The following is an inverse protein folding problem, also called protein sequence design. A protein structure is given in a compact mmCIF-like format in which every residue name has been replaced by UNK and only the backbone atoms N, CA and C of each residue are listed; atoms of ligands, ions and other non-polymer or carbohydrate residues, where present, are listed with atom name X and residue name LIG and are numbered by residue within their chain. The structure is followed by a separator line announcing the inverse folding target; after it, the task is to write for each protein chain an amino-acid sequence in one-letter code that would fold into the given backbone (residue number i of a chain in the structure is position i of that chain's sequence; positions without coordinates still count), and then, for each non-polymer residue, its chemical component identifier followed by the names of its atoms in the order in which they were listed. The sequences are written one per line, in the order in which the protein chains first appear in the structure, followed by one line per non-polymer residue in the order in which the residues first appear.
data_IF_571158907605
#
_entry.id   IF_571158907605
#
_cell.length_a   1.000
_cell.length_b   1.000
_cell.length_c   1.000
_cell.angle_alpha   90.00
_cell.angle_beta   90.00
_cell.angle_gamma   90.00
#
_symmetry.space_group_name_H-M   'P 1'
#
loop_
_entity.id
_entity.type
_entity.pdbx_description
1 polymer ?
#
# COMPACT_ATOMS: atom_id res chain seq x y z
N UNK A 1 -15.21 -6.81 4.60
CA UNK A 1 -14.37 -6.88 5.91
C UNK A 1 -14.74 -7.02 7.25
N UNK A 2 -15.97 -6.35 7.77
CA UNK A 2 -16.53 -7.23 8.93
C UNK A 2 -16.54 -8.64 9.45
N UNK A 3 -16.48 -9.71 8.07
CA UNK A 3 -16.73 -11.01 8.43
C UNK A 3 -15.38 -11.10 8.39
N UNK A 4 -14.01 -10.53 8.40
CA UNK A 4 -12.41 -10.70 8.82
C UNK A 4 -12.15 -10.04 9.67
N UNK A 5 -12.95 -9.28 10.18
CA UNK A 5 -12.21 -8.75 11.81
C UNK A 5 -11.92 -9.67 12.59
N UNK A 6 -10.85 -9.84 13.68
CA UNK A 6 -10.55 -10.78 14.45
C UNK A 6 -9.42 -11.81 14.07
N UNK A 7 -9.18 -12.27 12.79
CA UNK A 7 -8.65 -13.28 11.76
C UNK A 7 -7.17 -13.20 12.20
N UNK A 8 -6.47 -12.19 12.57
CA UNK A 8 -5.13 -11.86 12.22
C UNK A 8 -4.95 -11.42 11.07
N UNK A 9 -5.49 -11.02 10.30
CA UNK A 9 -5.34 -10.77 8.53
C UNK A 9 -4.71 -9.14 8.61
N UNK A 10 -3.51 -9.04 7.43
CA UNK A 10 -3.56 -7.60 7.56
C UNK A 10 -4.12 -7.00 6.34
N UNK A 11 -4.85 -5.83 6.93
CA UNK A 11 -5.68 -4.66 5.75
C UNK A 11 -4.27 -4.41 4.63
N UNK A 12 -4.75 -4.25 2.92
CA UNK A 12 -3.31 -3.31 2.45
C UNK A 12 -4.70 -2.28 1.72
N UNK A 13 -4.16 -0.96 2.16
CA UNK A 13 -4.91 0.15 1.62
C UNK A 13 -4.38 1.00 0.87
N UNK A 14 -5.13 1.84 0.06
CA UNK A 14 -4.57 3.05 -0.70
C UNK A 14 -4.71 4.10 0.29
N UNK A 15 -3.97 5.51 -0.06
CA UNK A 15 -3.83 6.28 0.61
C UNK A 15 -4.98 7.11 0.18
N UNK A 16 -6.15 6.61 -0.19
CA UNK A 16 -7.86 7.44 -0.21
C UNK A 16 -7.87 7.02 1.21
N UNK A 17 -7.95 5.72 1.49
CA UNK A 17 -8.37 5.32 3.00
C UNK A 17 -7.02 5.03 4.26
N UNK A 18 -6.33 6.29 4.31
CA UNK A 18 -5.18 6.30 4.95
C UNK A 18 -5.10 7.42 6.32
N UNK A 19 -6.32 7.37 6.57
CA UNK A 19 -6.50 8.60 7.59
C UNK A 19 -6.05 7.88 9.30
N UNK A 20 -5.19 8.71 9.56
CA UNK A 20 -4.88 7.96 10.67
C UNK A 20 -5.94 7.53 11.98
N UNK A 21 -7.11 8.15 12.40
CA UNK A 21 -8.16 7.66 12.37
C UNK A 21 -8.84 6.16 12.46
N UNK A 22 -8.51 6.35 11.06
CA UNK A 22 -9.39 5.17 10.41
C UNK A 22 -8.12 3.73 11.07
N UNK A 23 -7.37 3.67 11.30
CA UNK A 23 -6.23 2.93 12.00
C UNK A 23 -6.22 2.15 13.29
N UNK A 24 -6.79 2.94 14.19
CA UNK A 24 -7.42 2.44 15.24
C UNK A 24 -8.47 1.55 15.17
N UNK A 25 -8.95 1.64 14.54
CA UNK A 25 -10.09 0.59 13.87
C UNK A 25 -9.71 -1.04 13.60
N UNK A 26 -9.08 -1.21 13.10
CA UNK A 26 -8.72 -2.46 12.42
C UNK A 26 -7.63 -3.11 13.84
N UNK A 27 -6.79 -2.16 14.38
CA UNK A 27 -5.93 -2.33 15.13
C UNK A 27 -6.89 -2.98 15.92
N UNK A 28 -7.84 -2.31 17.46
CA UNK A 28 -8.42 -2.85 18.04
C UNK A 28 -9.03 -3.84 17.83
N UNK A 29 -9.41 -4.40 16.49
CA UNK A 29 -10.12 -5.88 16.37
C UNK A 29 -8.67 -6.53 15.42
N UNK A 30 -7.41 -6.25 16.54
CA UNK A 30 -6.46 -7.86 15.93
C UNK A 30 -5.58 -7.68 14.67
N UNK A 31 -6.33 -6.42 13.50
CA UNK A 31 -6.03 -6.64 12.27
C UNK A 31 -5.21 -6.33 12.10
N UNK A 32 -4.25 -5.89 11.39
CA UNK A 32 -3.15 -5.17 10.98
C UNK A 32 -3.46 -4.27 10.16
N UNK A 33 -2.86 -3.28 9.40
CA UNK A 33 -3.06 -2.31 8.31
C UNK A 33 -2.02 -1.42 8.00
N UNK A 34 -1.38 -2.01 6.32
CA UNK A 34 -0.41 -0.94 5.74
C UNK A 34 -0.98 -0.53 4.71
N UNK A 35 -0.32 0.35 4.71
CA UNK A 35 -0.73 1.80 3.53
C UNK A 35 0.25 2.82 2.69
N UNK A 36 -0.19 3.46 1.94
CA UNK A 36 0.97 4.92 1.89
C UNK A 36 0.20 5.78 2.49
N UNK A 37 1.25 6.56 2.62
CA UNK A 37 0.55 7.92 3.58
C UNK A 37 0.84 9.15 2.43
N UNK A 38 -0.07 10.36 2.89
CA UNK A 38 0.40 11.75 2.05
C UNK A 38 1.44 12.39 2.96
N UNK A 39 2.54 13.17 2.57
CA UNK A 39 3.22 13.63 3.36
C UNK A 39 2.19 15.13 4.12
N UNK A 40 1.17 15.61 3.38
CA UNK A 40 0.35 16.39 4.19
C UNK A 40 -0.64 16.29 5.49
N UNK A 41 -0.48 14.81 6.02
CA UNK A 41 -1.63 14.24 6.69
C UNK A 41 -1.08 14.62 7.72
N UNK A 42 -1.91 15.54 9.09
CA UNK A 42 -1.84 16.31 10.12
C UNK A 42 -0.82 15.13 11.18
N UNK A 43 -1.39 13.60 10.96
CA UNK A 43 -0.17 12.71 11.95
C UNK A 43 1.12 12.64 11.45
N UNK A 44 1.54 12.77 10.50
CA UNK A 44 2.73 12.57 9.42
C UNK A 44 4.08 13.42 10.58
N UNK A 45 4.71 12.37 11.23
CA UNK A 45 5.67 13.00 11.77
C UNK A 45 6.63 13.68 11.22
N UNK A 46 7.31 14.75 11.86
CA UNK A 46 8.64 15.61 10.68
C UNK A 46 9.49 14.25 10.57
N UNK A 47 9.86 13.74 9.73
CA UNK A 47 10.93 13.19 8.82
C UNK A 47 12.08 14.53 8.95
N UNK A 48 13.31 14.45 9.57
CA UNK A 48 14.60 14.46 9.37
C UNK A 48 14.98 15.28 7.83
N UNK A 49 14.82 16.59 7.71
CA UNK A 49 15.46 17.35 6.51
C UNK A 49 16.88 16.91 6.32
N UNK A 50 17.73 16.23 6.87
CA UNK A 50 18.98 16.14 6.45
C UNK A 50 19.02 15.50 5.44
N UNK A 51 19.57 16.07 4.69
CA UNK A 51 20.31 14.57 3.58
C UNK A 51 20.88 13.90 3.70
N UNK A 52 19.95 12.78 3.93
CA UNK A 52 20.07 11.55 3.98
C UNK A 52 20.77 10.60 2.95
N UNK A 53 21.92 10.16 3.49
CA UNK A 53 22.79 9.46 2.99
C UNK A 53 22.23 8.63 2.06
N UNK A 54 22.59 7.77 0.94
CA UNK A 54 22.59 6.56 -0.27
C UNK A 54 22.57 5.25 1.21
N UNK A 55 21.30 4.73 1.27
CA UNK A 55 21.25 3.66 2.25
C UNK A 55 20.41 4.18 3.94
N UNK A 56 20.09 4.84 4.36
CA UNK A 56 19.31 5.94 5.04
C UNK A 56 17.71 5.01 5.14
N UNK A 57 17.58 4.28 6.58
CA UNK A 57 15.64 4.34 6.82
C UNK A 57 15.46 5.18 8.26
N UNK A 58 14.42 5.82 8.04
CA UNK A 58 14.08 6.52 8.89
C UNK A 58 12.86 6.00 9.05
N UNK A 59 12.89 5.23 10.17
CA UNK A 59 11.52 4.54 11.12
C UNK A 59 11.15 5.32 12.44
N UNK A 60 9.53 5.74 12.46
CA UNK A 60 9.38 6.47 13.42
C UNK A 60 8.02 6.17 13.73
N UNK A 61 8.06 5.96 15.42
CA UNK A 61 7.13 4.99 15.90
C UNK A 61 6.00 6.47 16.38
N UNK A 62 4.82 6.62 16.13
CA UNK A 62 3.72 7.49 17.15
C UNK A 62 2.67 6.91 17.72
N UNK A 63 3.05 6.65 18.63
CA UNK A 63 2.20 5.53 19.32
C UNK A 63 1.93 3.81 18.28
N UNK A 64 0.47 3.56 17.57
CA UNK A 64 0.75 2.22 17.78
C UNK A 64 1.34 2.55 15.67
N UNK A 65 1.77 3.75 15.46
CA UNK A 65 1.84 3.91 13.87
C UNK A 65 3.03 3.90 13.78
N UNK A 66 3.29 3.44 12.65
CA UNK A 66 4.90 2.71 12.65
C UNK A 66 5.08 3.46 11.27
N UNK A 67 5.64 4.40 11.36
CA UNK A 67 6.29 5.04 9.74
C UNK A 67 7.64 5.10 9.59
N UNK A 68 7.60 4.25 7.88
CA UNK A 68 8.71 3.85 7.57
C UNK A 68 8.92 4.87 6.20
N UNK A 69 9.83 5.91 6.48
CA UNK A 69 10.31 6.46 5.22
C UNK A 69 11.32 5.87 4.47
N UNK A 70 11.33 5.29 3.44
CA UNK A 70 12.43 4.75 2.39
C UNK A 70 12.90 5.51 1.54
N UNK A 71 13.82 5.68 1.03
CA UNK A 71 14.68 5.93 -0.23
C UNK A 71 15.09 4.67 -0.61
N UNK A 72 15.94 4.08 -0.28
CA UNK A 72 16.34 2.63 -0.36
C UNK A 72 16.94 1.74 0.68
N UNK A 73 16.03 0.99 1.52
CA UNK A 73 16.77 0.26 2.69
C UNK A 73 16.85 -1.30 2.28
N UNK A 74 16.72 -2.24 3.21
CA UNK A 74 17.04 -3.35 3.11
C UNK A 74 16.27 -3.93 1.71
N UNK A 75 17.30 -4.65 0.93
CA UNK A 75 16.65 -4.08 -1.18
C UNK A 75 16.97 -5.72 -1.25
N UNK A 76 15.54 -5.74 -1.46
CA UNK A 76 15.29 -7.31 -1.85
C UNK A 76 15.13 -6.88 -3.35
N UNK A 77 15.07 -8.34 -3.90
CA UNK A 77 14.69 -8.08 -5.78
C UNK A 77 13.30 -8.29 -6.39
N UNK A 78 13.13 -6.85 -6.71
CA UNK A 78 11.97 -6.68 -7.46
C UNK A 78 11.35 -7.80 -7.92
N UNK A 79 12.38 -8.36 -8.66
CA UNK A 79 12.18 -9.57 -9.68
C UNK A 79 11.95 -8.55 -11.26
N UNK A 80 12.20 -7.42 -11.58
CA UNK A 80 11.93 -6.37 -12.56
C UNK A 80 13.30 -6.05 -12.85
N UNK A 81 13.64 -5.78 -14.18
CA UNK A 81 14.66 -5.50 -14.72
C UNK A 81 14.14 -3.86 -15.39
N UNK A 82 15.63 -2.80 -15.55
CA UNK A 82 15.00 -1.75 -15.81
C UNK A 82 15.43 -2.07 -16.90
N UNK A 83 14.33 -1.58 -18.36
CA UNK A 83 14.38 -2.18 -19.77
C UNK A 83 15.30 -1.39 -20.65
N UNK A 84 16.36 -0.10 -19.95
CA UNK A 84 17.08 0.52 -20.56
C UNK A 84 18.38 0.06 -20.37
N UNK A 85 18.93 -0.48 -18.93
CA UNK A 85 20.27 -1.03 -18.83
C UNK A 85 19.97 -2.52 -17.92
N UNK A 86 19.02 -3.15 -18.19
CA UNK A 86 18.83 -4.53 -17.95
C UNK A 86 19.58 -4.93 -16.38
N UNK A 87 19.41 -4.07 -15.63
CA UNK A 87 20.05 -3.75 -14.14
C UNK A 87 18.13 -4.34 -13.39
N UNK A 88 18.59 -4.89 -12.60
CA UNK A 88 17.67 -5.46 -10.97
C UNK A 88 17.57 -4.05 -10.41
N UNK A 89 16.16 -4.21 -10.64
CA UNK A 89 15.30 -3.32 -9.87
C UNK A 89 15.41 -4.00 -8.11
N UNK A 90 15.97 -3.33 -7.38
CA UNK A 90 15.72 -3.23 -5.79
C UNK A 90 14.76 -2.30 -5.22
N UNK A 91 14.17 -2.83 -4.27
CA UNK A 91 13.14 -2.54 -3.15
C UNK A 91 13.18 -2.51 -2.05
N UNK A 92 12.88 -2.36 -1.23
CA UNK A 92 12.96 -2.06 0.61
C UNK A 92 11.58 -3.91 0.36
N UNK A 93 12.16 -4.37 1.76
CA UNK A 93 10.91 -5.55 1.50
C UNK A 93 9.58 -4.93 1.89
N UNK A 94 9.21 -4.17 2.51
CA UNK A 94 7.67 -3.69 3.06
C UNK A 94 6.96 -2.90 1.79
N UNK A 95 8.18 -2.38 0.42
CA UNK A 95 6.96 -1.80 -0.46
C UNK A 95 6.78 -3.25 -1.43
N UNK A 96 7.79 -4.11 -1.61
CA UNK A 96 7.73 -5.56 -2.27
C UNK A 96 6.24 -6.00 -1.61
N UNK A 97 5.95 -6.15 -0.64
CA UNK A 97 5.16 -6.39 0.09
C UNK A 97 3.67 -6.16 -0.08
N UNK A 98 3.46 -4.51 0.06
CA UNK A 98 2.79 -3.91 -0.28
C UNK A 98 2.21 -3.99 -1.68
N UNK A 99 3.56 -4.14 -2.42
CA UNK A 99 3.14 -3.62 -3.94
C UNK A 99 2.18 -5.24 -4.18
N UNK A 100 2.96 -6.31 -3.87
CA UNK A 100 2.41 -7.53 -3.84
C UNK A 100 0.77 -7.91 -3.19
N UNK A 101 0.51 -7.23 -1.92
CA UNK A 101 -0.70 -7.35 -1.88
C UNK A 101 -1.84 -6.87 -2.11
N UNK A 102 -1.17 -5.67 -2.81
CA UNK A 102 -2.22 -4.53 -3.52
C UNK A 102 -2.69 -4.89 -4.96
N UNK A 103 -1.72 -5.84 -5.48
CA UNK A 103 -2.16 -5.90 -7.06
C UNK A 103 -3.20 -6.65 -7.62
N UNK A 104 -3.83 -7.61 -6.28
CA UNK A 104 -4.57 -9.00 -7.02
C UNK A 104 -6.22 -7.85 -6.93
N UNK A 105 -6.66 -6.64 -6.59
CA UNK A 105 -7.66 -6.34 -7.17
C UNK A 105 -7.59 -5.24 -7.76
N UNK A 106 -6.42 -4.64 -8.46
CA UNK A 106 -6.45 -4.21 -9.67
C UNK A 106 -6.91 -5.50 -10.88
N UNK A 107 -5.91 -7.07 -11.16
CA UNK A 107 -5.67 -7.65 -11.63
C UNK A 107 -7.15 -8.63 -11.63
N UNK A 108 -8.38 -8.67 -10.74
CA UNK A 108 -9.27 -9.12 -10.96
C UNK A 108 -10.29 -8.18 -11.87
N UNK A 109 -9.99 -6.61 -11.60
CA UNK A 109 -10.72 -6.24 -12.37
C UNK A 109 -10.46 -6.33 -13.93
N UNK A 110 -9.02 -6.58 -13.74
CA UNK A 110 -8.51 -6.48 -15.23
C UNK A 110 -9.46 -7.83 -15.90
N UNK A 111 -9.15 -9.30 -15.10
CA UNK A 111 -10.09 -10.44 -15.77
C UNK A 111 -11.22 -9.78 -16.04
N UNK A 112 -12.09 -9.59 -15.17
CA UNK A 112 -13.47 -8.87 -15.25
C UNK A 112 -14.20 -8.20 -16.75
N UNK A 113 -12.92 -6.73 -16.81
CA UNK A 113 -13.15 -6.38 -17.96
C UNK A 113 -12.77 -7.36 -19.21
N UNK A 114 -12.48 -8.55 -19.43
CA UNK A 114 -11.68 -9.42 -20.57
C UNK A 114 -12.86 -10.34 -20.47
N UNK A 115 -13.93 -10.58 -19.62
CA UNK A 115 -15.03 -11.24 -19.55
C UNK A 115 -16.36 -10.72 -19.79
N UNK A 116 -16.28 -9.50 -19.31
CA UNK A 116 -17.56 -8.63 -19.23
C UNK A 116 -18.32 -8.01 -20.54
N UNK A 117 -19.22 -8.97 -20.94
CA UNK A 117 -20.30 -8.32 -22.19
C UNK A 117 -21.25 -7.47 -21.64
N UNK A 118 -20.72 -6.40 -21.14
CA UNK A 118 -21.09 -5.31 -20.88
C UNK A 118 -22.11 -4.42 -22.46
N UNK A 119 -23.64 -3.74 -22.57
CA UNK A 119 -23.99 -3.07 -22.82
C UNK A 119 -24.08 -1.48 -22.67
N UNK A 120 -23.90 -0.82 -23.71
CA UNK A 120 -24.07 0.33 -23.22
C UNK A 120 -26.04 0.55 -23.23
N UNK A 121 -26.10 1.07 -21.90
CA UNK A 121 -27.26 1.24 -21.40
C UNK A 121 -27.18 2.85 -20.76
N UNK A 122 -28.31 3.35 -20.94
CA UNK A 122 -28.28 5.04 -20.30
C UNK A 122 -29.46 4.89 -18.83
N UNK A 123 -29.57 3.69 -18.57
CA UNK A 123 -29.75 3.48 -16.86
C UNK A 123 -28.43 2.60 -16.52
N UNK A 124 -28.03 3.66 -15.59
CA UNK A 124 -27.00 3.38 -14.42
C UNK A 124 -26.95 1.86 -13.99
N UNK A 125 -28.43 1.20 -13.09
CA UNK A 125 -28.37 0.10 -12.93
C UNK A 125 -28.42 -1.09 -13.93
N UNK A 126 -28.46 -0.70 -14.87
CA UNK A 126 -28.26 -1.99 -15.98
C UNK A 126 -26.49 -2.06 -16.54
N UNK A 127 -25.49 -1.23 -16.05
CA UNK A 127 -24.32 -1.22 -16.22
C UNK A 127 -23.62 -2.16 -14.34
N UNK A 128 -24.21 -3.75 -14.89
CA UNK A 128 -23.35 -4.75 -13.89
C UNK A 128 -23.52 -5.78 -15.14
#
# INVERSE_FOLDING_TARGET
MEDDLGKEHTLYTDNNYSSPNLCNFPLKNKTGSCRTVRVTQKIMPTFQKKKMMRDDIEKQMNGCLYFVHVRKGQLVDSGKKNSERNLVIFKPYTIVDYIKNMRPVDKLDMMVESVECMTKSLKWYKNC
#
